data_IF_928021435885
#
_entry.id   IF_928021435885
#
_cell.length_a   1.000
_cell.length_b   1.000
_cell.length_c   1.000
_cell.angle_alpha   90.00
_cell.angle_beta   90.00
_cell.angle_gamma   90.00
#
_symmetry.space_group_name_H-M   'P 1'
#
loop_
_entity.id
_entity.type
_entity.pdbx_description
1 polymer ?
#
# COMPACT_ATOMS: atom_id res chain seq x y z
N UNK A 1 15.22 21.14 -16.36
CA UNK A 1 14.60 19.62 -15.84
C UNK A 1 15.48 18.47 -16.96
N UNK A 2 15.24 18.18 -18.16
CA UNK A 2 15.89 18.10 -19.14
C UNK A 2 17.35 18.16 -19.54
N UNK A 3 17.40 19.74 -19.96
CA UNK A 3 18.43 20.38 -20.29
C UNK A 3 19.61 20.17 -19.41
N UNK A 4 19.39 20.48 -17.78
CA UNK A 4 20.76 20.27 -16.67
C UNK A 4 21.35 19.10 -16.58
N UNK A 5 20.70 17.88 -17.25
CA UNK A 5 21.29 16.72 -17.07
C UNK A 5 22.23 16.53 -18.42
N UNK A 6 22.07 16.98 -19.94
CA UNK A 6 23.04 17.12 -20.81
C UNK A 6 23.56 18.10 -20.59
N UNK A 7 23.89 19.04 -19.91
CA UNK A 7 24.37 19.83 -19.50
C UNK A 7 26.11 19.28 -18.81
N UNK A 8 25.81 18.62 -17.50
CA UNK A 8 26.28 17.89 -16.69
C UNK A 8 26.62 16.68 -17.33
N UNK A 9 26.57 16.14 -18.33
CA UNK A 9 26.90 15.03 -18.87
C UNK A 9 28.48 15.79 -20.09
N UNK A 10 27.93 16.86 -20.40
CA UNK A 10 28.82 17.86 -21.13
C UNK A 10 29.73 18.08 -20.49
N UNK A 11 29.56 17.86 -19.15
CA UNK A 11 31.17 18.77 -18.26
C UNK A 11 31.87 17.44 -18.08
N UNK A 12 30.87 16.49 -17.67
CA UNK A 12 31.83 15.17 -17.27
C UNK A 12 32.90 14.63 -18.71
N UNK A 13 32.16 15.15 -20.03
CA UNK A 13 32.88 14.58 -21.02
C UNK A 13 33.91 15.55 -21.67
N UNK A 14 34.26 16.70 -20.85
CA UNK A 14 35.00 17.73 -21.03
C UNK A 14 35.87 17.47 -19.98
N UNK A 15 35.52 16.85 -18.48
CA UNK A 15 36.82 16.56 -17.90
C UNK A 15 37.29 15.11 -18.10
N UNK A 16 36.95 14.33 -18.66
CA UNK A 16 37.60 13.09 -19.50
C UNK A 16 38.25 13.65 -20.63
N UNK A 17 38.01 14.54 -21.46
CA UNK A 17 38.83 14.86 -22.10
C UNK A 17 40.19 15.77 -22.12
N UNK A 18 40.16 16.40 -20.89
CA UNK A 18 41.35 16.52 -19.89
C UNK A 18 42.24 16.18 -19.39
N UNK A 19 41.83 14.36 -19.25
CA UNK A 19 42.49 13.41 -19.28
C UNK A 19 42.52 13.31 -17.27
N UNK A 20 41.42 14.18 -16.52
CA UNK A 20 41.56 14.28 -15.42
C UNK A 20 41.33 12.76 -14.57
N UNK A 21 41.29 12.21 -13.86
CA UNK A 21 41.00 11.46 -12.99
C UNK A 21 39.20 11.04 -12.83
N UNK A 22 38.48 10.41 -12.61
CA UNK A 22 37.04 10.54 -12.04
C UNK A 22 36.73 11.03 -10.51
N UNK A 23 37.74 10.62 -9.61
CA UNK A 23 37.49 11.67 -8.37
C UNK A 23 37.85 13.06 -8.50
N UNK A 24 38.80 13.22 -8.90
CA UNK A 24 39.29 14.80 -10.04
C UNK A 24 38.28 15.70 -10.27
N UNK A 25 37.58 14.96 -11.63
CA UNK A 25 36.59 15.27 -12.48
C UNK A 25 35.09 16.02 -11.59
N UNK A 26 34.85 14.61 -10.26
CA UNK A 26 34.10 14.90 -9.61
C UNK A 26 33.98 15.80 -8.45
N UNK A 27 35.10 16.24 -8.01
CA UNK A 27 35.57 17.30 -7.23
C UNK A 27 35.29 18.01 -7.94
N UNK A 28 35.60 18.77 -8.87
CA UNK A 28 36.15 20.11 -9.82
C UNK A 28 34.32 20.09 -9.72
N UNK A 29 33.74 19.50 -10.44
CA UNK A 29 32.12 19.84 -10.93
C UNK A 29 31.14 20.22 -9.46
N UNK A 30 31.64 19.45 -8.32
CA UNK A 30 31.22 19.70 -7.10
C UNK A 30 30.91 20.96 -6.49
N UNK A 31 32.83 21.67 -6.89
CA UNK A 31 33.32 22.88 -6.25
C UNK A 31 32.79 24.05 -7.42
N UNK A 32 32.04 23.63 -8.34
CA UNK A 32 31.34 24.53 -9.50
C UNK A 32 30.08 24.67 -8.92
N UNK A 33 29.29 22.80 -9.35
CA UNK A 33 27.56 22.70 -9.15
C UNK A 33 27.00 22.98 -8.16
N UNK A 34 27.36 23.03 -6.92
CA UNK A 34 26.75 21.98 -5.37
C UNK A 34 26.19 21.50 -5.52
N UNK A 35 25.03 21.52 -4.96
CA UNK A 35 23.66 20.99 -5.27
C UNK A 35 23.69 20.19 -5.89
N UNK A 36 23.56 20.74 -7.54
CA UNK A 36 23.55 20.06 -8.92
C UNK A 36 24.53 19.65 -9.01
N UNK A 37 25.28 19.20 -8.38
CA UNK A 37 26.78 18.05 -8.30
C UNK A 37 26.49 16.86 -8.83
N UNK A 38 26.67 16.20 -9.71
CA UNK A 38 26.55 14.58 -10.15
C UNK A 38 26.87 13.80 -8.83
N UNK A 39 26.32 12.79 -8.47
CA UNK A 39 26.91 11.80 -7.38
C UNK A 39 27.77 11.00 -8.04
N UNK A 40 29.19 10.55 -7.33
CA UNK A 40 30.47 10.08 -7.63
C UNK A 40 29.80 8.61 -8.52
N UNK A 41 28.92 7.98 -8.48
CA UNK A 41 28.39 6.61 -8.93
C UNK A 41 28.18 7.18 -10.25
N UNK A 42 27.97 8.40 -10.33
CA UNK A 42 27.39 9.03 -11.69
C UNK A 42 28.31 9.25 -12.79
N UNK A 43 29.12 9.91 -12.20
CA UNK A 43 30.37 10.19 -12.89
C UNK A 43 31.34 9.12 -13.05
N UNK A 44 31.72 8.10 -12.30
CA UNK A 44 32.53 7.09 -12.55
C UNK A 44 31.36 6.10 -13.76
N UNK A 45 30.32 6.05 -13.79
CA UNK A 45 29.55 4.99 -15.12
C UNK A 45 29.76 6.19 -16.41
N UNK A 46 29.40 7.14 -16.33
CA UNK A 46 29.51 8.25 -17.87
C UNK A 46 31.09 8.09 -18.14
N UNK A 47 32.45 8.01 -17.26
CA UNK A 47 33.87 8.20 -17.49
C UNK A 47 34.36 6.48 -18.02
N UNK A 48 33.54 5.40 -17.41
CA UNK A 48 33.33 4.10 -17.89
C UNK A 48 32.61 3.93 -19.44
N UNK A 49 31.52 4.82 -19.88
CA UNK A 49 30.95 4.54 -20.99
C UNK A 49 32.03 5.28 -21.60
N UNK A 50 32.79 6.23 -21.53
CA UNK A 50 33.86 7.23 -22.43
C UNK A 50 34.84 6.17 -22.96
N UNK A 51 35.69 5.69 -21.99
CA UNK A 51 36.66 4.69 -21.95
C UNK A 51 36.11 3.53 -23.09
N UNK A 52 34.92 3.35 -23.42
CA UNK A 52 34.78 2.27 -24.09
C UNK A 52 34.17 2.90 -25.28
N UNK A 53 34.90 4.17 -26.12
CA UNK A 53 34.67 5.11 -26.91
C UNK A 53 33.13 5.43 -27.17
N UNK A 54 32.35 5.10 -26.35
CA UNK A 54 30.52 5.95 -26.77
C UNK A 54 30.74 7.27 -25.81
N UNK A 55 30.85 8.15 -26.82
CA UNK A 55 30.52 9.68 -26.76
C UNK A 55 29.37 10.16 -26.44
N UNK A 56 28.29 9.60 -27.09
CA UNK A 56 26.97 10.03 -26.59
C UNK A 56 26.32 10.35 -25.45
N UNK A 57 25.67 11.57 -25.56
CA UNK A 57 25.58 12.25 -24.03
C UNK A 57 23.63 11.91 -24.27
N UNK A 58 23.54 11.26 -25.28
CA UNK A 58 22.10 10.49 -24.99
C UNK A 58 21.90 9.52 -24.25
N UNK A 59 20.33 9.91 -23.35
CA UNK A 59 19.93 8.00 -22.80
C UNK A 59 19.70 6.97 -23.62
N UNK A 60 19.91 6.09 -23.54
CA UNK A 60 19.84 4.87 -24.27
C UNK A 60 18.39 4.52 -24.35
N UNK A 61 17.84 3.70 -25.18
CA UNK A 61 16.53 3.82 -24.68
C UNK A 61 16.43 2.35 -23.70
N UNK A 62 15.40 2.81 -22.39
CA UNK A 62 15.49 1.64 -21.44
C UNK A 62 14.66 0.23 -22.31
N UNK A 63 15.61 -0.40 -22.15
CA UNK A 63 14.66 -1.76 -22.46
C UNK A 63 13.89 -1.90 -21.03
N UNK A 64 12.43 -2.06 -21.14
CA UNK A 64 11.97 -2.22 -19.97
C UNK A 64 12.01 -3.65 -19.76
N UNK A 65 10.84 -3.96 -18.58
CA UNK A 65 11.02 -5.01 -18.27
C UNK A 65 10.23 -5.92 -19.07
N UNK A 66 10.36 -7.66 -19.73
CA UNK A 66 10.04 -8.09 -20.09
C UNK A 66 9.04 -8.24 -19.78
N UNK A 67 8.06 -7.79 -20.50
CA UNK A 67 5.94 -8.21 -20.35
C UNK A 67 5.67 -9.42 -20.14
N UNK A 68 6.91 -10.45 -20.16
CA UNK A 68 6.25 -12.06 -20.42
C UNK A 68 5.97 -12.84 -19.43
N UNK A 69 5.07 -12.88 -18.48
CA UNK A 69 4.33 -13.59 -18.11
C UNK A 69 3.19 -13.08 -17.69
N UNK A 70 2.12 -12.92 -18.62
CA UNK A 70 1.22 -12.50 -17.98
C UNK A 70 -0.21 -13.08 -19.13
N UNK A 71 -0.65 -14.62 -18.64
CA UNK A 71 -1.54 -15.24 -19.56
C UNK A 71 -2.75 -14.28 -19.89
N UNK A 72 -3.46 -13.55 -19.28
CA UNK A 72 -4.46 -12.45 -19.88
C UNK A 72 -4.06 -11.24 -20.38
N UNK A 73 -2.89 -11.07 -20.79
CA UNK A 73 -2.52 -9.63 -21.65
C UNK A 73 -2.85 -8.27 -21.42
N UNK A 74 -2.82 -8.44 -19.90
CA UNK A 74 -3.03 -7.63 -19.19
C UNK A 74 -5.10 -7.17 -19.40
N UNK A 75 -5.46 -8.07 -19.70
CA UNK A 75 -7.09 -7.97 -19.65
C UNK A 75 -7.92 -8.11 -19.10
N UNK A 76 -8.32 -7.26 -18.46
CA UNK A 76 -9.47 -7.31 -17.06
C UNK A 76 -10.59 -8.28 -17.20
N UNK A 77 -10.99 -8.27 -18.83
CA UNK A 77 -12.79 -9.41 -19.10
C UNK A 77 -11.72 -10.87 -19.04
N UNK A 78 -10.63 -11.03 -19.52
CA UNK A 78 -9.82 -12.09 -19.46
C UNK A 78 -9.87 -12.96 -17.60
N UNK A 79 -9.24 -11.81 -17.20
CA UNK A 79 -9.59 -12.47 -15.50
C UNK A 79 -11.35 -12.39 -15.35
N UNK A 80 -11.65 -11.62 -15.47
CA UNK A 80 -13.17 -11.89 -14.75
C UNK A 80 -13.61 -12.67 -15.25
N UNK A 81 -13.63 -13.00 -16.51
CA UNK A 81 -14.12 -14.65 -16.90
C UNK A 81 -14.04 -15.71 -15.76
N UNK A 82 -12.44 -15.88 -15.72
CA UNK A 82 -12.09 -16.97 -14.70
C UNK A 82 -12.78 -16.62 -13.67
N UNK A 83 -12.64 -15.30 -12.66
CA UNK A 83 -13.62 -15.09 -11.59
C UNK A 83 -14.79 -15.52 -11.33
N UNK A 84 -15.31 -15.34 -12.44
CA UNK A 84 -17.42 -15.47 -12.51
C UNK A 84 -17.52 -17.04 -12.44
N UNK A 85 -16.53 -17.79 -13.46
CA UNK A 85 -16.90 -19.57 -13.38
C UNK A 85 -16.63 -19.82 -12.39
N UNK A 86 -15.16 -19.32 -11.35
CA UNK A 86 -15.05 -20.13 -10.12
C UNK A 86 -15.86 -19.82 -8.88
N UNK A 87 -16.50 -18.56 -8.96
CA UNK A 87 -16.72 -17.73 -7.67
C UNK A 87 -18.46 -17.40 -8.41
N UNK A 88 -18.45 -17.28 -9.36
CA UNK A 88 -20.03 -16.75 -9.61
C UNK A 88 -21.43 -17.39 -8.75
N UNK A 89 -21.13 -18.34 -8.47
CA UNK A 89 -22.19 -18.99 -7.46
C UNK A 89 -22.35 -18.05 -5.99
N UNK A 90 -21.35 -18.33 -5.75
CA UNK A 90 -21.14 -17.26 -4.19
C UNK A 90 -21.10 -15.93 -4.56
N UNK A 91 -20.83 -14.81 -5.55
CA UNK A 91 -21.16 -14.00 -6.26
C UNK A 91 -22.79 -13.46 -6.01
N UNK A 92 -23.37 -14.70 -6.43
CA UNK A 92 -24.98 -14.28 -6.87
C UNK A 92 -25.72 -14.51 -5.43
N UNK A 93 -25.18 -15.19 -4.71
CA UNK A 93 -25.75 -15.61 -3.08
C UNK A 93 -25.15 -14.24 -2.20
N UNK A 94 -23.89 -13.67 -2.26
CA UNK A 94 -24.16 -12.13 -1.57
C UNK A 94 -24.85 -11.02 -2.15
N UNK A 95 -24.91 -11.06 -3.45
CA UNK A 95 -25.73 -10.07 -3.84
C UNK A 95 -27.11 -10.36 -3.56
N UNK A 96 -27.59 -11.56 -3.36
CA UNK A 96 -29.00 -11.26 -3.08
C UNK A 96 -29.33 -11.33 -1.02
N UNK A 97 -28.25 -12.00 -0.64
CA UNK A 97 -27.93 -11.89 0.59
C UNK A 97 -26.89 -11.13 1.48
N UNK A 98 -27.05 -9.71 1.15
CA UNK A 98 -25.55 -9.36 1.37
C UNK A 98 -25.32 -9.54 2.65
N UNK A 99 -24.37 -9.65 3.39
CA UNK A 99 -23.78 -10.01 4.79
C UNK A 99 -23.32 -8.63 5.30
N UNK A 100 -24.74 -8.24 6.44
CA UNK A 100 -25.14 -6.97 7.09
C UNK A 100 -23.81 -7.13 8.26
N UNK A 101 -23.04 -5.88 7.78
CA UNK A 101 -22.02 -5.84 8.99
C UNK A 101 -22.86 -5.74 10.31
N UNK A 102 -22.29 -6.69 11.26
CA UNK A 102 -22.71 -6.84 12.76
C UNK A 102 -22.86 -5.66 13.59
N UNK A 103 -21.73 -4.32 13.41
CA UNK A 103 -21.89 -3.53 14.16
C UNK A 103 -23.55 -2.79 13.77
N UNK A 104 -23.73 -2.63 12.19
CA UNK A 104 -24.89 -2.44 11.76
C UNK A 104 -26.26 -2.75 11.91
N UNK A 105 -26.26 -4.34 12.08
CA UNK A 105 -27.26 -4.84 12.68
C UNK A 105 -27.46 -5.11 13.73
N UNK A 106 -26.45 -4.63 14.90
CA UNK A 106 -26.81 -4.00 16.06
C UNK A 106 -27.69 -2.83 16.00
N UNK A 107 -27.22 -1.85 15.80
CA UNK A 107 -27.68 -0.56 15.68
C UNK A 107 -28.99 -0.55 14.64
N UNK A 108 -29.94 -1.41 13.79
CA UNK A 108 -30.52 -1.14 13.20
C UNK A 108 -31.43 -2.09 14.00
N UNK A 109 -31.21 -2.95 15.13
CA UNK A 109 -31.91 -3.47 16.21
C UNK A 109 -33.11 -2.71 16.85
N UNK A 110 -34.25 -3.30 16.44
CA UNK A 110 -35.17 -2.10 17.45
C UNK A 110 -35.24 -2.62 18.81
N UNK A 111 -35.03 -0.84 19.64
CA UNK A 111 -34.61 -1.07 20.91
C UNK A 111 -33.15 -1.40 21.61
N UNK A 112 -32.15 -1.52 20.59
CA UNK A 112 -30.95 -2.23 20.97
C UNK A 112 -30.18 -1.08 22.07
N UNK A 113 -30.38 0.36 21.00
CA UNK A 113 -29.67 1.53 21.22
C UNK A 113 -28.58 1.32 22.01
N UNK A 114 -27.42 0.95 21.25
CA UNK A 114 -25.91 0.17 21.34
C UNK A 114 -25.15 1.52 21.46
N UNK A 115 -23.86 1.38 22.37
CA UNK A 115 -23.02 2.24 22.77
C UNK A 115 -21.87 1.76 22.77
N UNK A 116 -20.91 2.06 22.06
CA UNK A 116 -19.21 1.02 22.15
C UNK A 116 -18.27 1.88 22.61
N UNK A 117 -17.78 1.49 23.44
CA UNK A 117 -16.57 1.71 24.60
C UNK A 117 -15.27 2.57 23.66
N UNK A 118 -14.03 3.27 23.88
CA UNK A 118 -13.21 3.49 23.73
C UNK A 118 -12.21 1.97 23.36
N UNK A 119 -11.17 1.74 22.41
CA UNK A 119 -10.71 0.58 22.58
C UNK A 119 -9.95 0.62 23.49
N UNK A 120 -9.79 -0.17 24.33
CA UNK A 120 -8.61 -0.55 25.49
C UNK A 120 -7.45 -1.63 24.80
N UNK A 121 -6.23 -1.74 25.58
CA UNK A 121 -5.49 -3.05 25.63
C UNK A 121 -6.11 -3.93 26.30
N UNK A 122 -5.83 -4.93 25.97
CA UNK A 122 -6.01 -6.05 27.26
C UNK A 122 -4.79 -6.54 27.41
N UNK A 123 -3.94 -6.21 28.69
CA UNK A 123 -2.66 -6.73 28.92
C UNK A 123 -2.73 -8.48 28.82
N UNK A 124 -3.53 -9.30 29.20
CA UNK A 124 -3.51 -10.68 29.14
C UNK A 124 -3.19 -11.34 28.03
N UNK A 125 -3.92 -10.77 27.10
CA UNK A 125 -4.27 -11.39 25.69
C UNK A 125 -3.58 -10.40 24.57
N UNK A 126 -2.69 -9.23 24.49
CA UNK A 126 -1.98 -8.50 23.43
C UNK A 126 -3.06 -8.34 22.47
N UNK A 127 -4.18 -8.18 22.96
CA UNK A 127 -5.53 -7.90 21.68
C UNK A 127 -5.91 -6.37 22.11
N UNK A 128 -6.89 -5.84 21.14
CA UNK A 128 -7.51 -4.77 21.42
C UNK A 128 -9.15 -5.34 22.15
N UNK A 129 -9.08 -4.63 22.98
CA UNK A 129 -10.81 -4.72 23.49
C UNK A 129 -11.88 -3.82 23.44
N UNK A 130 -13.15 -4.04 22.95
CA UNK A 130 -13.97 -2.98 22.70
C UNK A 130 -15.14 -3.13 23.49
N UNK A 131 -15.79 -2.99 24.65
CA UNK A 131 -17.60 -2.98 25.30
C UNK A 131 -18.23 -2.50 24.52
N UNK A 132 -19.34 -3.43 24.32
CA UNK A 132 -20.35 -2.46 24.07
C UNK A 132 -21.98 -2.84 25.04
N UNK A 133 -22.63 -1.35 25.32
CA UNK A 133 -23.74 -1.72 26.03
C UNK A 133 -24.87 -1.61 25.42
N UNK A 134 -25.77 -2.17 25.30
CA UNK A 134 -27.01 -2.12 24.54
C UNK A 134 -28.49 -2.45 25.39
N UNK A 135 -29.33 -2.31 25.51
CA UNK A 135 -30.67 -2.97 25.67
C UNK A 135 -31.72 -4.14 25.52
N UNK A 136 -31.92 -4.93 26.29
CA UNK A 136 -32.52 -5.79 25.97
C UNK A 136 -33.85 -5.86 27.32
N UNK A 137 -34.75 -6.47 26.92
CA UNK A 137 -35.82 -6.48 27.68
C UNK A 137 -36.25 -5.35 28.97
N UNK A 138 -35.72 -4.41 28.48
CA UNK A 138 -35.98 -2.97 29.39
C UNK A 138 -34.82 -3.00 29.96
N UNK A 139 -33.85 -3.55 30.05
CA UNK A 139 -32.16 -4.12 31.30
C UNK A 139 -31.50 -3.73 29.64
N UNK A 140 -30.59 -2.79 30.67
CA UNK A 140 -28.90 -2.44 30.39
C UNK A 140 -27.74 -4.07 30.34
N UNK A 141 -27.42 -4.41 29.31
CA UNK A 141 -27.03 -5.70 28.91
C UNK A 141 -25.47 -5.23 28.60
N UNK A 142 -24.20 -5.69 28.49
CA UNK A 142 -23.31 -5.42 28.25
C UNK A 142 -22.73 -6.71 27.48
N UNK A 143 -21.14 -6.22 26.66
CA UNK A 143 -20.47 -8.01 26.14
C UNK A 143 -19.34 -6.72 25.65
N UNK A 144 -18.33 -8.00 25.70
CA UNK A 144 -17.02 -7.37 25.33
C UNK A 144 -16.66 -8.06 24.25
N UNK A 145 -15.98 -7.49 22.98
CA UNK A 145 -15.90 -7.72 22.23
C UNK A 145 -13.73 -7.67 21.66
N UNK A 146 -13.24 -8.73 21.68
CA UNK A 146 -11.26 -8.74 21.35
C UNK A 146 -11.16 -9.23 19.86
N UNK A 147 -9.69 -8.03 19.19
CA UNK A 147 -9.35 -8.04 18.44
C UNK A 147 -7.93 -7.94 18.35
N UNK A 148 -7.49 -8.54 16.79
CA UNK A 148 -5.81 -7.99 16.65
C UNK A 148 -6.02 -6.48 16.42
N UNK A 149 -7.06 -5.30 16.32
CA UNK A 149 -7.51 -4.42 16.40
C UNK A 149 -8.66 -3.52 16.18
N UNK A 150 -9.04 -2.27 16.68
CA UNK A 150 -10.35 -1.92 17.53
C UNK A 150 -11.63 -2.28 16.54
N UNK A 151 -10.96 -2.78 15.04
CA UNK A 151 -12.26 -2.79 14.27
C UNK A 151 -12.82 -4.26 14.34
N UNK A 152 -12.08 -5.32 14.60
CA UNK A 152 -12.51 -6.58 14.90
C UNK A 152 -12.62 -6.79 15.95
N UNK A 153 -12.29 -5.83 17.30
CA UNK A 153 -12.69 -5.91 18.41
C UNK A 153 -14.47 -5.38 18.64
N UNK A 154 -14.49 -4.43 17.94
CA UNK A 154 -15.80 -3.83 17.90
C UNK A 154 -16.78 -4.92 17.00
N UNK A 155 -16.71 -5.45 15.48
CA UNK A 155 -17.10 -6.13 15.32
C UNK A 155 -17.11 -7.42 16.41
N UNK A 156 -16.75 -7.86 17.18
CA UNK A 156 -16.60 -9.35 17.83
C UNK A 156 -18.02 -8.83 19.18
N UNK A 157 -17.52 -7.81 19.86
CA UNK A 157 -18.41 -6.79 20.43
C UNK A 157 -20.36 -6.95 20.19
N UNK A 158 -20.39 -6.31 18.89
CA UNK A 158 -21.59 -6.58 18.42
C UNK A 158 -21.87 -8.05 17.90
N UNK A 159 -21.60 -8.81 17.38
CA UNK A 159 -21.96 -10.22 17.41
C UNK A 159 -22.03 -10.71 18.40
N UNK A 160 -21.41 -10.96 19.58
CA UNK A 160 -22.06 -11.11 21.02
C UNK A 160 -23.07 -10.46 21.77
N UNK A 161 -23.44 -9.58 21.46
CA UNK A 161 -24.63 -8.72 21.64
C UNK A 161 -26.24 -9.16 20.62
N UNK A 162 -25.53 -9.11 19.54
CA UNK A 162 -26.50 -9.59 18.25
C UNK A 162 -26.93 -11.59 19.09
N UNK A 163 -26.19 -11.73 19.80
CA UNK A 163 -26.03 -13.21 19.79
C UNK A 163 -27.39 -13.33 21.01
N UNK A 164 -26.59 -12.62 21.93
CA UNK A 164 -27.30 -12.15 23.27
C UNK A 164 -29.12 -12.04 23.30
N UNK A 165 -29.51 -10.93 21.82
CA UNK A 165 -30.36 -10.46 21.70
C UNK A 165 -31.42 -11.26 20.91
N UNK A 166 -31.20 -12.09 20.10
CA UNK A 166 -31.54 -13.10 19.51
C UNK A 166 -32.16 -14.62 20.30
N UNK A 167 -31.06 -14.79 20.91
CA UNK A 167 -31.30 -15.67 22.31
C UNK A 167 -32.91 -15.53 23.14
N UNK A 168 -32.58 -13.91 23.66
CA UNK A 168 -33.61 -13.03 24.33
C UNK A 168 -34.88 -12.53 23.41
N UNK A 169 -34.63 -12.87 22.60
CA UNK A 169 -35.99 -12.16 21.57
C UNK A 169 -37.71 -12.27 22.26
#
# INVERSE_FOLDING_TARGET
MENDKVHLRHIMLYEYRKGVSVRTAQKNIAEVYLDNAPAFKTVQKWFARFRKGDLSLEDKPRAGRPSDINDSGNDLNTVWRVIVHLMGKEILEFTNNVPINAVRQLFEWPGANPTFSAPALSPERDTTEVTVRFVCRNKFMETHGFGTNKSNAKKAAAKAALQYLRKNR
#
